data_IF_740697833684
#
_entry.id   IF_740697833684
#
_cell.length_a   1.000
_cell.length_b   1.000
_cell.length_c   1.000
_cell.angle_alpha   90.00
_cell.angle_beta   90.00
_cell.angle_gamma   90.00
#
_symmetry.space_group_name_H-M   'P 1'
#
loop_
_entity.id
_entity.type
_entity.pdbx_description
1 polymer ?
#
# COMPACT_ATOMS: atom_id res chain seq x y z
N UNK A 1 -4.86 -17.86 -3.06
CA UNK A 1 -4.79 -17.19 -1.93
C UNK A 1 -3.57 -15.73 -1.76
N UNK A 2 -2.58 -15.79 -3.12
CA UNK A 2 -2.05 -14.88 -2.85
C UNK A 2 -1.73 -13.92 -4.37
N UNK A 3 -3.12 -14.35 -5.12
CA UNK A 3 -3.24 -13.57 -6.20
C UNK A 3 -4.01 -12.02 -6.02
N UNK A 4 -4.91 -12.03 -5.32
CA UNK A 4 -5.62 -10.74 -4.68
C UNK A 4 -4.54 -9.77 -4.18
N UNK A 5 -3.50 -10.20 -3.09
CA UNK A 5 -2.00 -9.34 -2.84
C UNK A 5 -1.51 -9.15 -3.74
N UNK A 6 -1.40 -9.61 -4.76
CA UNK A 6 -0.41 -9.15 -5.79
C UNK A 6 -1.07 -8.37 -6.56
N UNK A 7 -2.34 -8.59 -7.17
CA UNK A 7 -3.40 -7.42 -8.21
C UNK A 7 -3.47 -6.05 -7.05
N UNK A 8 -3.72 -6.93 -5.65
CA UNK A 8 -3.77 -4.70 -4.95
C UNK A 8 -2.17 -4.38 -5.00
N UNK A 9 -1.04 -4.43 -4.51
CA UNK A 9 0.35 -4.73 -4.61
C UNK A 9 0.58 -3.81 -6.12
N UNK A 10 -0.05 -4.50 -7.41
CA UNK A 10 0.58 -3.75 -8.46
C UNK A 10 -0.51 -2.46 -9.05
N UNK A 11 -1.78 -2.96 -8.44
CA UNK A 11 -2.86 -1.41 -8.94
C UNK A 11 -1.89 -0.33 -7.96
N UNK A 12 -1.54 -0.50 -6.36
CA UNK A 12 -1.22 0.33 -5.69
C UNK A 12 0.36 1.53 -5.89
N UNK A 13 0.99 0.24 -6.43
CA UNK A 13 2.25 0.14 -7.04
C UNK A 13 1.90 1.76 -8.95
N UNK A 14 1.25 1.00 -9.90
CA UNK A 14 0.55 1.60 -10.90
C UNK A 14 0.04 2.92 -10.11
N UNK A 15 -0.71 3.09 -9.34
CA UNK A 15 -1.26 4.52 -8.89
C UNK A 15 -0.60 5.16 -8.27
N UNK A 16 1.06 5.34 -7.69
CA UNK A 16 1.87 5.82 -6.87
C UNK A 16 2.60 6.37 -7.72
N UNK A 17 2.92 5.40 -8.92
CA UNK A 17 3.77 6.14 -10.33
C UNK A 17 2.93 7.22 -11.28
N UNK A 18 1.46 6.70 -11.95
CA UNK A 18 0.83 7.86 -12.38
C UNK A 18 0.73 9.26 -11.52
N UNK A 19 0.16 8.75 -10.30
CA UNK A 19 0.44 9.92 -9.37
C UNK A 19 1.55 11.33 -9.18
N UNK A 20 2.68 10.41 -9.06
CA UNK A 20 3.98 10.99 -9.27
C UNK A 20 4.48 11.85 -10.21
N UNK A 21 3.82 10.91 -11.62
CA UNK A 21 4.59 11.34 -12.90
C UNK A 21 3.43 12.49 -12.74
N UNK A 22 1.92 12.56 -12.77
CA UNK A 22 1.13 13.85 -12.46
C UNK A 22 1.66 14.96 -11.57
N UNK A 23 1.98 14.69 -10.76
CA UNK A 23 2.52 15.22 -9.50
C UNK A 23 3.57 16.40 -10.45
N UNK A 24 4.81 15.60 -10.71
CA UNK A 24 5.84 16.54 -11.02
C UNK A 24 5.24 17.79 -12.44
N UNK A 25 4.16 16.91 -13.48
CA UNK A 25 3.64 17.64 -14.24
C UNK A 25 2.95 18.74 -13.78
N UNK A 26 1.80 18.66 -13.25
CA UNK A 26 1.10 19.71 -12.41
C UNK A 26 0.92 20.11 -11.02
N UNK A 27 2.27 19.82 -10.41
CA UNK A 27 2.38 20.58 -9.24
C UNK A 27 1.26 20.26 -8.01
N UNK A 28 0.01 20.15 -8.39
CA UNK A 28 -1.13 20.32 -7.56
C UNK A 28 -1.00 19.39 -6.12
N UNK A 29 -1.40 19.73 -4.66
CA UNK A 29 -1.22 19.05 -3.60
C UNK A 29 -2.06 17.61 -3.49
N UNK A 30 -2.99 17.92 -4.11
CA UNK A 30 -4.32 16.96 -4.17
C UNK A 30 -3.17 15.09 -4.90
N UNK A 31 -1.98 15.02 -6.01
CA UNK A 31 -1.53 14.01 -6.19
C UNK A 31 -0.81 13.79 -4.68
N UNK A 32 0.33 14.38 -4.36
CA UNK A 32 0.67 14.32 -2.61
C UNK A 32 -0.47 13.82 -1.48
N UNK A 33 -1.44 14.23 -1.70
CA UNK A 33 -2.41 13.26 -0.66
C UNK A 33 -2.43 11.98 -1.11
N UNK A 34 -3.08 11.68 -2.69
CA UNK A 34 -3.21 10.23 -3.11
C UNK A 34 -2.14 9.44 -2.63
N UNK A 35 -1.03 9.88 -2.85
CA UNK A 35 0.42 8.97 -2.41
C UNK A 35 0.69 9.01 -1.07
N UNK A 36 0.52 9.52 -0.13
CA UNK A 36 0.56 9.60 0.74
C UNK A 36 -0.63 8.48 1.60
N UNK A 37 -2.04 8.71 1.31
CA UNK A 37 -2.54 8.06 1.20
C UNK A 37 -2.63 6.39 1.11
N UNK A 38 -2.32 6.45 -0.19
CA UNK A 38 -2.00 5.16 -0.81
C UNK A 38 -0.90 4.57 -0.08
N UNK A 39 0.74 5.36 0.32
CA UNK A 39 1.29 4.69 1.05
C UNK A 39 1.28 4.31 2.80
N UNK A 40 -0.04 5.02 3.19
CA UNK A 40 -0.53 4.97 4.61
C UNK A 40 -1.77 3.27 4.92
N UNK A 41 -1.99 3.35 3.58
CA UNK A 41 -2.86 2.08 3.36
C UNK A 41 -2.09 0.85 3.51
N UNK A 42 -0.62 0.89 2.60
CA UNK A 42 -0.09 -0.16 2.34
C UNK A 42 0.80 -0.66 3.60
N UNK A 43 1.51 0.55 4.09
CA UNK A 43 1.54 0.14 6.08
C UNK A 43 0.55 -0.25 6.72
N UNK A 44 -0.35 0.21 6.53
CA UNK A 44 -1.69 -0.62 7.91
C UNK A 44 -1.71 -1.83 7.44
N UNK A 45 -1.90 -2.45 6.15
CA UNK A 45 -2.13 -3.54 5.59
C UNK A 45 -0.99 -4.31 5.86
N UNK A 46 0.30 -4.12 5.58
CA UNK A 46 1.54 -4.55 5.94
C UNK A 46 2.08 -5.30 7.57
N UNK A 47 1.28 -3.99 8.55
CA UNK A 47 1.14 -4.33 9.97
C UNK A 47 -0.04 -4.76 10.39
N UNK A 48 -1.09 -4.97 10.14
CA UNK A 48 -2.05 -6.27 10.21
C UNK A 48 -1.75 -7.51 9.76
N UNK A 49 -1.04 -7.93 8.73
CA UNK A 49 -0.49 -9.04 8.38
C UNK A 49 0.66 -9.49 9.26
N UNK A 50 1.49 -8.52 10.00
CA UNK A 50 2.40 -8.73 10.56
C UNK A 50 2.31 -8.91 12.06
N UNK A 51 0.93 -8.62 12.28
CA UNK A 51 0.82 -8.95 13.28
C UNK A 51 -0.50 -10.19 13.68
N UNK A 52 -0.90 -10.24 12.19
CA UNK A 52 -1.47 -12.02 12.11
C UNK A 52 -1.03 -12.55 12.47
N UNK A 53 0.17 -13.09 11.68
CA UNK A 53 1.34 -13.76 11.36
C UNK A 53 1.86 -14.12 13.06
N UNK A 54 2.16 -12.72 14.02
CA UNK A 54 2.93 -12.62 15.05
C UNK A 54 1.98 -13.65 16.17
N UNK A 55 0.58 -13.52 15.96
CA UNK A 55 -0.38 -13.72 16.99
C UNK A 55 -0.78 -15.68 16.76
N UNK A 56 -0.28 -15.59 14.87
CA UNK A 56 -0.55 -17.27 14.77
C UNK A 56 1.11 -17.84 14.92
N UNK A 57 2.22 -17.41 14.50
CA UNK A 57 3.31 -18.41 15.51
C UNK A 57 3.33 -18.30 17.76
N UNK A 58 2.55 -17.39 18.08
CA UNK A 58 2.43 -17.50 19.41
C UNK A 58 1.20 -18.83 19.39
N UNK A 59 0.42 -18.95 18.92
CA UNK A 59 -0.67 -19.87 18.82
C UNK A 59 -0.08 -21.27 18.49
N UNK A 60 0.79 -21.32 17.74
CA UNK A 60 0.97 -22.69 16.73
C UNK A 60 2.80 -23.24 17.43
N UNK A 61 3.09 -22.48 18.07
CA UNK A 61 4.25 -22.76 19.36
C UNK A 61 3.91 -22.56 20.44
#
# INVERSE_FOLDING_TARGET
MFAVLRILAVVAVVIIAYAGFRYTRDRQPHWLRLIRFVLYSLLGLGLVFSVGLFIERLSLG
#
